data_IF_895875512449
#
_entry.id   IF_895875512449
#
_cell.length_a   1.000
_cell.length_b   1.000
_cell.length_c   1.000
_cell.angle_alpha   90.00
_cell.angle_beta   90.00
_cell.angle_gamma   90.00
#
_symmetry.space_group_name_H-M   'P 1'
#
loop_
_entity.id
_entity.type
_entity.pdbx_description
1 polymer ?
#
# COMPACT_ATOMS: atom_id res chain seq x y z
N UNK A 1 2.48 5.25 -21.89
CA UNK A 1 1.89 6.27 -20.89
C UNK A 1 2.70 5.87 -19.65
N UNK A 2 2.14 6.48 -19.14
CA UNK A 2 3.01 6.10 -17.38
C UNK A 2 1.37 5.52 -16.70
N UNK A 3 1.88 4.70 -15.94
CA UNK A 3 1.03 3.56 -14.95
C UNK A 3 1.53 3.80 -14.22
N UNK A 4 0.93 3.91 -12.84
CA UNK A 4 1.01 4.02 -11.38
C UNK A 4 0.17 2.30 -11.01
N UNK A 5 0.80 1.05 -10.69
CA UNK A 5 -0.14 0.36 -10.38
C UNK A 5 0.24 0.23 -8.54
N UNK A 6 -1.14 0.11 -7.80
CA UNK A 6 -0.71 -0.06 -6.77
C UNK A 6 -1.43 -1.83 -6.03
N UNK A 7 -1.05 -2.31 -5.55
CA UNK A 7 -1.23 -3.64 -5.25
C UNK A 7 -1.91 -4.38 -3.92
N UNK A 8 -2.81 -4.66 -3.63
CA UNK A 8 -3.30 -4.64 -2.62
C UNK A 8 -2.85 -5.82 -2.03
N UNK A 9 -3.22 -5.88 -0.34
CA UNK A 9 -1.85 -7.02 0.43
C UNK A 9 -2.37 -8.55 -0.28
N UNK A 10 -3.73 -8.73 -0.60
CA UNK A 10 -3.70 -9.92 -1.32
C UNK A 10 -3.17 -10.77 -2.60
N UNK A 11 -2.32 -9.34 -3.27
CA UNK A 11 -1.94 -9.54 -4.25
C UNK A 11 -0.45 -10.58 -3.76
N UNK A 12 -0.21 -10.40 -2.75
CA UNK A 12 1.04 -10.96 -2.08
C UNK A 12 0.82 -12.20 -1.51
N UNK A 13 -0.18 -11.84 -0.26
CA UNK A 13 -0.54 -13.34 0.55
C UNK A 13 -2.19 -12.85 0.90
N UNK A 14 -3.24 -14.00 1.15
CA UNK A 14 -4.47 -14.11 1.10
C UNK A 14 -4.44 -13.91 2.60
N UNK A 15 -6.27 -13.63 2.65
CA UNK A 15 -6.43 -13.77 4.41
C UNK A 15 -6.19 -15.13 5.05
N UNK A 16 -6.43 -16.20 4.38
CA UNK A 16 -6.08 -17.27 4.95
C UNK A 16 -5.26 -18.15 4.77
N UNK A 17 -3.79 -17.56 4.55
CA UNK A 17 -2.89 -18.00 4.18
C UNK A 17 -1.76 -18.20 5.24
N UNK A 18 -0.97 -18.63 5.74
CA UNK A 18 0.07 -18.41 6.54
C UNK A 18 1.45 -17.67 6.28
N UNK A 19 1.32 -17.35 4.99
CA UNK A 19 2.72 -16.48 4.60
C UNK A 19 3.82 -17.41 4.26
N UNK A 20 3.47 -18.76 4.05
CA UNK A 20 5.01 -19.32 3.60
C UNK A 20 5.88 -19.47 2.98
N UNK A 21 6.96 -19.25 2.10
CA UNK A 21 7.30 -18.97 1.24
C UNK A 21 6.79 -19.72 0.18
N UNK A 22 6.56 -20.98 -0.07
CA UNK A 22 5.71 -21.62 -0.97
C UNK A 22 4.13 -20.76 -1.69
N UNK A 23 3.62 -20.34 -0.90
CA UNK A 23 2.50 -19.39 -0.33
C UNK A 23 2.38 -18.22 -1.36
N UNK A 24 4.21 -17.21 -0.60
CA UNK A 24 4.18 -15.88 -0.92
C UNK A 24 4.48 -16.06 -2.84
N UNK A 25 5.50 -16.88 -3.07
CA UNK A 25 5.95 -17.17 -4.27
C UNK A 25 4.84 -17.43 -5.54
N UNK A 26 3.58 -18.37 -5.39
CA UNK A 26 2.51 -18.69 -5.73
C UNK A 26 2.07 -17.77 -6.06
N UNK A 27 1.38 -16.97 -5.21
CA UNK A 27 0.72 -15.40 -5.00
C UNK A 27 1.71 -14.61 -6.28
N UNK A 28 3.00 -14.29 -5.85
CA UNK A 28 3.62 -13.21 -6.86
C UNK A 28 3.85 -13.79 -7.90
N UNK A 29 4.20 -14.75 -8.28
CA UNK A 29 3.93 -14.97 -10.09
C UNK A 29 2.66 -15.37 -10.73
N UNK A 30 1.48 -15.59 -9.82
CA UNK A 30 0.07 -15.18 -10.84
C UNK A 30 -0.21 -13.80 -10.40
N UNK A 31 0.40 -13.11 -9.74
CA UNK A 31 0.00 -11.37 -10.12
C UNK A 31 1.25 -11.06 -10.95
N UNK A 32 2.48 -11.00 -10.61
CA UNK A 32 3.50 -11.08 -12.04
C UNK A 32 2.84 -11.79 -13.74
N UNK A 33 2.27 -12.48 -13.74
CA UNK A 33 1.53 -12.97 -15.17
C UNK A 33 0.22 -12.06 -15.74
N UNK A 34 -0.34 -11.67 -14.59
CA UNK A 34 -1.42 -10.85 -14.64
C UNK A 34 -0.95 -9.19 -15.20
N UNK A 35 0.20 -9.03 -14.55
CA UNK A 35 0.61 -7.64 -14.53
C UNK A 35 1.51 -7.69 -16.30
N UNK A 36 2.18 -8.56 -16.43
CA UNK A 36 2.99 -8.65 -17.70
C UNK A 36 1.74 -8.89 -18.83
N UNK A 37 0.78 -9.31 -18.55
CA UNK A 37 0.32 -9.19 -19.62
C UNK A 37 -0.91 -8.14 -19.69
N UNK A 38 -0.26 -7.28 -19.07
CA UNK A 38 -1.59 -5.62 -19.41
C UNK A 38 -0.69 -4.34 -19.37
N UNK A 39 1.08 -4.37 -18.64
CA UNK A 39 2.14 -3.56 -18.80
C UNK A 39 2.34 -2.67 -19.97
N UNK A 40 2.39 -3.55 -21.24
CA UNK A 40 3.41 -3.58 -22.58
C UNK A 40 4.86 -2.69 -22.21
N UNK A 41 4.88 -1.84 -23.53
CA UNK A 41 5.77 -0.85 -23.09
C UNK A 41 5.40 0.41 -22.20
N UNK A 42 4.72 0.28 -21.23
CA UNK A 42 4.24 1.50 -20.71
C UNK A 42 5.36 1.86 -19.55
N UNK A 43 5.46 3.12 -19.20
CA UNK A 43 6.13 3.50 -18.17
C UNK A 43 5.22 2.94 -16.98
N UNK A 44 6.30 2.41 -16.18
CA UNK A 44 5.39 1.36 -15.36
C UNK A 44 5.84 1.16 -13.54
N UNK A 45 5.35 2.20 -12.84
CA UNK A 45 5.73 1.99 -10.87
C UNK A 45 4.64 0.89 -11.03
N UNK A 46 5.33 0.49 -9.73
CA UNK A 46 4.45 -0.87 -9.05
C UNK A 46 4.59 -0.35 -7.57
N UNK A 47 3.42 -0.71 -6.80
CA UNK A 47 3.77 -0.10 -5.16
C UNK A 47 2.85 -1.34 -4.79
N UNK A 48 3.27 -1.58 -3.69
CA UNK A 48 2.63 -2.90 -2.92
C UNK A 48 2.29 -2.39 -1.32
N UNK A 49 1.23 -3.18 -0.67
CA UNK A 49 1.41 -3.80 0.34
C UNK A 49 2.22 -4.38 1.23
N UNK A 50 2.71 -4.54 2.86
CA UNK A 50 3.33 -4.94 3.32
C UNK A 50 3.08 -5.69 4.88
N UNK A 51 1.73 -4.97 4.94
CA UNK A 51 1.30 -5.32 6.21
C UNK A 51 1.55 -6.58 7.48
N UNK A 52 1.02 -7.98 6.76
CA UNK A 52 1.26 -9.32 7.62
C UNK A 52 2.44 -9.25 7.30
N UNK A 53 3.51 -8.87 6.62
CA UNK A 53 4.93 -8.87 6.72
C UNK A 53 5.21 -8.20 7.91
N UNK A 54 5.70 -6.89 7.76
CA UNK A 54 6.27 -6.28 8.61
C UNK A 54 5.44 -6.83 9.80
N UNK A 55 4.15 -7.35 10.22
CA UNK A 55 3.66 -7.81 11.60
C UNK A 55 4.40 -9.23 11.90
N UNK A 56 4.96 -10.07 10.88
CA UNK A 56 5.24 -11.11 11.22
C UNK A 56 6.78 -10.87 11.70
N UNK A 57 7.37 -9.91 11.00
CA UNK A 57 8.93 -9.61 11.99
C UNK A 57 9.15 -8.83 12.56
N UNK A 58 7.99 -7.86 12.79
CA UNK A 58 7.97 -7.71 14.41
C UNK A 58 7.88 -8.72 15.45
N UNK A 59 6.95 -9.82 15.09
CA UNK A 59 6.62 -10.45 16.32
C UNK A 59 8.18 -11.68 16.40
N UNK A 60 8.51 -11.84 15.49
CA UNK A 60 9.98 -12.91 15.16
C UNK A 60 10.86 -11.78 15.92
N UNK A 61 11.12 -10.43 16.10
CA UNK A 61 11.85 -9.83 16.60
C UNK A 61 11.71 -9.92 18.03
N UNK A 62 10.45 -9.89 18.68
CA UNK A 62 9.86 -9.82 20.26
C UNK A 62 9.71 -11.29 20.58
N UNK A 63 9.87 -12.43 19.67
CA UNK A 63 10.26 -13.47 20.28
C UNK A 63 11.58 -13.72 20.15
N UNK A 64 12.43 -13.02 19.90
CA UNK A 64 13.91 -12.81 20.24
C UNK A 64 14.75 -11.95 20.95
N UNK A 65 13.71 -11.63 21.58
CA UNK A 65 14.17 -10.05 22.16
C UNK A 65 15.25 -9.87 23.19
N UNK A 66 15.38 -11.44 23.84
CA UNK A 66 16.12 -11.80 25.27
C UNK A 66 17.38 -12.48 24.45
N UNK A 67 17.87 -12.18 22.79
CA UNK A 67 18.97 -12.67 22.34
C UNK A 67 19.27 -11.45 21.40
N UNK A 68 18.62 -10.73 20.97
CA UNK A 68 18.40 -9.42 19.91
C UNK A 68 17.95 -8.52 20.47
N UNK A 69 18.13 -7.17 20.33
CA UNK A 69 17.40 -6.11 19.96
C UNK A 69 16.25 -6.04 18.77
N UNK A 70 15.21 -5.67 19.32
CA UNK A 70 13.97 -5.46 18.85
C UNK A 70 14.16 -4.03 17.65
N UNK A 71 14.22 -4.64 16.50
CA UNK A 71 13.94 -2.99 15.94
C UNK A 71 12.71 -2.36 15.72
N UNK A 72 13.06 -0.94 14.71
CA UNK A 72 12.00 0.22 15.15
C UNK A 72 10.84 -0.31 13.61
N UNK A 73 9.93 -0.21 13.45
CA UNK A 73 9.06 -0.23 12.40
C UNK A 73 9.32 0.12 11.14
N UNK A 74 10.17 1.33 11.15
CA UNK A 74 10.60 1.60 9.53
C UNK A 74 11.76 1.05 9.44
N UNK A 75 12.65 0.32 10.03
CA UNK A 75 13.68 -0.57 9.79
C UNK A 75 12.73 -2.32 9.15
N UNK A 76 11.83 -2.87 9.71
CA UNK A 76 10.84 -3.89 9.41
C UNK A 76 10.38 -2.96 8.53
N UNK A 77 9.80 -1.81 7.63
CA UNK A 77 9.44 -1.68 6.31
C UNK A 77 10.53 -2.01 5.64
N UNK A 78 11.53 -0.98 5.37
CA UNK A 78 12.92 -1.72 4.54
C UNK A 78 12.95 -2.77 4.59
N UNK A 79 13.05 -3.72 5.49
CA UNK A 79 13.36 -5.10 5.20
C UNK A 79 11.97 -5.57 4.40
N UNK A 80 10.87 -5.36 4.45
CA UNK A 80 10.17 -6.15 3.91
C UNK A 80 9.93 -5.36 2.78
N UNK A 81 10.78 -4.09 1.86
CA UNK A 81 10.66 -3.67 0.86
C UNK A 81 11.61 -4.51 -0.19
N UNK A 82 12.64 -4.99 0.87
CA UNK A 82 13.79 -6.00 0.50
C UNK A 82 13.11 -6.81 -0.02
N UNK A 83 12.68 -7.68 1.07
CA UNK A 83 11.83 -9.03 0.75
C UNK A 83 10.94 -9.10 -0.32
N UNK A 84 9.79 -8.30 -0.44
CA UNK A 84 8.78 -8.49 -1.32
C UNK A 84 9.15 -8.03 -2.54
N UNK A 85 10.11 -6.59 -2.42
CA UNK A 85 10.29 -6.22 -3.48
C UNK A 85 11.43 -7.24 -4.74
N UNK A 86 12.00 -8.34 -3.77
CA UNK A 86 12.67 -9.23 -4.60
C UNK A 86 11.91 -10.19 -5.25
N UNK A 87 10.59 -10.43 -4.33
CA UNK A 87 10.11 -11.59 -4.61
C UNK A 87 9.29 -11.11 -5.86
N UNK A 88 8.70 -9.67 -6.05
CA UNK A 88 8.15 -9.19 -7.25
C UNK A 88 8.78 -8.82 -8.45
N UNK A 89 9.83 -8.44 -8.34
CA UNK A 89 11.09 -8.45 -9.20
C UNK A 89 11.60 -9.25 -9.74
N UNK A 90 11.69 -10.63 -9.01
CA UNK A 90 11.96 -11.85 -9.73
C UNK A 90 11.05 -12.62 -10.68
N UNK A 91 9.47 -12.61 -10.02
CA UNK A 91 8.46 -13.23 -10.11
C UNK A 91 8.02 -12.49 -12.26
N UNK A 92 7.83 -10.85 -11.73
CA UNK A 92 8.20 -10.32 -13.27
C UNK A 92 9.12 -9.92 -13.99
N UNK A 93 9.96 -10.13 -14.03
CA UNK A 93 11.30 -10.24 -14.55
C UNK A 93 10.90 -11.66 -15.87
N UNK A 94 10.52 -13.30 -14.74
CA UNK A 94 10.39 -13.83 -15.46
C UNK A 94 9.11 -14.25 -16.16
N UNK A 95 7.79 -13.43 -15.90
CA UNK A 95 6.99 -13.30 -16.94
C UNK A 95 6.56 -12.37 -17.89
N UNK A 96 7.84 -11.33 -18.06
CA UNK A 96 8.38 -10.47 -19.07
C UNK A 96 9.07 -11.43 -20.01
N UNK A 97 9.79 -12.63 -19.75
CA UNK A 97 10.81 -13.03 -20.16
C UNK A 97 11.86 -12.19 -20.43
N UNK A 98 12.34 -11.72 -19.10
CA UNK A 98 13.48 -11.21 -19.36
C UNK A 98 13.84 -9.61 -20.32
N UNK A 99 12.63 -9.42 -20.87
CA UNK A 99 12.87 -8.72 -22.18
C UNK A 99 13.08 -7.00 -21.69
N UNK A 100 11.90 -6.83 -20.55
CA UNK A 100 11.97 -5.27 -19.51
C UNK A 100 13.35 -5.52 -18.30
N UNK A 101 14.08 -4.75 -17.45
CA UNK A 101 14.64 -4.90 -16.43
C UNK A 101 13.31 -4.37 -15.52
N UNK A 102 13.16 -5.09 -13.95
CA UNK A 102 12.67 -5.09 -13.10
C UNK A 102 13.43 -4.33 -12.21
N UNK A 103 13.29 -3.15 -11.20
CA UNK A 103 14.06 -3.18 -9.94
C UNK A 103 13.47 -2.59 -8.87
N UNK A 104 13.48 -3.41 -7.81
CA UNK A 104 12.60 -2.85 -6.56
C UNK A 104 13.65 -1.79 -5.50
N UNK A 105 13.60 -0.85 -5.37
CA UNK A 105 13.96 0.54 -4.40
C UNK A 105 13.11 0.39 -3.21
N UNK A 106 13.76 0.93 -2.03
CA UNK A 106 14.15 1.21 -1.33
C UNK A 106 13.64 2.58 -1.46
N UNK A 107 12.62 2.91 -0.77
CA UNK A 107 11.77 3.68 -1.01
C UNK A 107 11.77 4.85 0.56
N UNK A 108 12.07 5.87 0.52
CA UNK A 108 11.45 6.81 1.77
C UNK A 108 10.88 7.66 1.35
N UNK A 109 9.71 8.02 2.68
CA UNK A 109 8.43 8.90 2.48
C UNK A 109 8.50 10.25 3.30
N UNK A 110 8.81 11.57 3.34
CA UNK A 110 8.23 12.54 4.20
C UNK A 110 6.99 12.64 4.87
N UNK A 111 7.17 12.99 5.66
CA UNK A 111 5.54 13.52 6.32
C UNK A 111 5.68 14.40 7.57
N UNK A 112 5.03 15.41 7.74
CA UNK A 112 4.90 15.79 8.95
C UNK A 112 4.84 16.06 10.24
N UNK A 113 5.68 15.87 10.95
CA UNK A 113 6.23 16.01 12.92
C UNK A 113 4.91 16.24 13.58
N UNK A 114 4.16 17.16 12.70
CA UNK A 114 2.96 17.61 13.66
C UNK A 114 1.60 17.23 13.24
N UNK A 115 2.04 15.88 12.76
CA UNK A 115 0.75 15.09 11.96
C UNK A 115 -0.25 15.11 13.31
N UNK A 116 -1.10 14.75 13.24
CA UNK A 116 -1.78 14.95 14.05
C UNK A 116 -2.22 13.45 14.84
N UNK A 117 -1.93 12.26 13.53
CA UNK A 117 -1.83 10.75 13.97
C UNK A 117 -0.85 10.62 15.01
N UNK A 118 -0.11 11.42 15.24
CA UNK A 118 0.97 10.71 15.75
C UNK A 118 0.16 11.00 17.66
N UNK A 119 -0.56 11.67 17.86
CA UNK A 119 -1.08 11.98 18.97
C UNK A 119 -2.01 11.11 19.43
N UNK A 120 -2.74 10.63 18.45
CA UNK A 120 -4.03 9.49 18.06
C UNK A 120 -3.79 8.32 17.29
N UNK A 121 -2.86 7.91 17.58
CA UNK A 121 -2.30 6.65 16.91
C UNK A 121 -3.73 5.56 16.35
N UNK A 122 -4.13 5.02 15.46
CA UNK A 122 -4.96 4.07 14.84
C UNK A 122 -4.51 3.06 14.25
N UNK A 123 -3.64 3.01 13.19
CA UNK A 123 -3.11 2.09 12.37
C UNK A 123 -2.84 0.67 13.12
N UNK A 124 -3.44 -0.39 12.83
CA UNK A 124 -3.06 -1.52 13.47
C UNK A 124 -2.46 -2.15 12.70
N UNK A 125 -1.45 -2.79 13.59
CA UNK A 125 0.13 -3.35 13.22
C UNK A 125 0.15 -5.02 13.77
N UNK A 126 0.63 -5.82 13.79
CA UNK A 126 0.89 -7.08 13.97
C UNK A 126 -0.13 -7.75 14.22
N UNK A 127 -0.17 -8.90 15.15
CA UNK A 127 -1.31 -9.87 15.49
C UNK A 127 -2.42 -9.35 16.56
N UNK A 128 -2.90 -10.00 16.67
CA UNK A 128 -4.16 -9.76 17.72
C UNK A 128 -3.37 -10.76 19.01
N UNK A 129 -3.30 -9.73 20.71
CA UNK A 129 -2.69 -9.92 21.52
C UNK A 129 -3.68 -10.30 23.02
N UNK A 130 -3.34 -11.04 23.61
CA UNK A 130 -4.69 -10.70 25.24
C UNK A 130 -3.87 -9.88 25.56
N UNK A 131 -5.01 -9.17 26.73
CA UNK A 131 -4.88 -7.97 27.15
C UNK A 131 -3.61 -8.23 28.12
N UNK A 132 -3.24 -8.75 28.97
CA UNK A 132 -2.01 -8.88 29.62
C UNK A 132 -0.88 -9.00 28.87
N UNK A 133 -0.65 -9.35 27.75
CA UNK A 133 0.48 -9.25 27.10
C UNK A 133 0.33 -8.21 25.97
N UNK A 134 -0.23 -7.37 25.74
CA UNK A 134 -1.11 -5.60 25.38
C UNK A 134 -0.23 -4.78 26.35
N UNK A 135 -0.25 -5.47 27.58
CA UNK A 135 0.04 -4.49 29.12
C UNK A 135 1.63 -5.03 29.21
N UNK A 136 1.90 -6.14 29.37
CA UNK A 136 3.63 -6.69 29.20
C UNK A 136 3.88 -5.82 27.94
N UNK A 137 4.07 -5.48 26.64
CA UNK A 137 4.45 -5.06 26.01
C UNK A 137 4.85 -3.30 25.91
N UNK A 138 3.28 -3.01 26.24
CA UNK A 138 3.41 -1.39 26.52
C UNK A 138 4.27 -1.05 27.81
N UNK A 139 4.78 -1.46 28.84
CA UNK A 139 5.50 -1.57 29.58
C UNK A 139 6.91 -1.79 29.50
N UNK A 140 7.35 -2.58 28.30
CA UNK A 140 8.48 -2.75 27.56
C UNK A 140 8.74 -1.98 26.78
N UNK A 141 7.85 -1.41 25.66
CA UNK A 141 8.31 -0.92 24.58
C UNK A 141 7.79 0.38 24.34
N UNK A 142 7.00 0.96 25.82
CA UNK A 142 6.33 2.00 25.13
C UNK A 142 5.30 2.47 24.16
N UNK A 143 4.33 0.93 23.58
CA UNK A 143 3.92 0.60 22.81
C UNK A 143 2.32 1.05 22.73
N UNK A 144 1.51 1.64 21.72
CA UNK A 144 -0.11 2.08 22.15
C UNK A 144 -0.60 0.35 21.50
N UNK A 145 -1.62 0.14 22.67
CA UNK A 145 -2.66 -1.01 21.95
C UNK A 145 -3.95 -0.25 22.18
N UNK A 146 -5.08 -1.02 21.41
CA UNK A 146 -6.64 -0.75 20.90
C UNK A 146 -6.96 -1.86 21.01
N UNK A 147 -8.57 -2.19 21.40
CA UNK A 147 -9.40 -3.04 21.39
C UNK A 147 -9.73 -3.47 19.50
N UNK A 148 -9.38 -4.30 19.09
CA UNK A 148 -9.67 -5.27 17.96
C UNK A 148 -10.74 -5.12 18.23
N UNK A 149 -11.43 -5.22 16.74
CA UNK A 149 -13.28 -5.45 17.08
C UNK A 149 -13.54 -7.43 16.68
N UNK A 150 -12.35 -8.00 16.33
CA UNK A 150 -12.10 -9.73 16.26
C UNK A 150 -12.09 -10.13 17.55
N UNK A 151 -12.10 -9.18 18.80
CA UNK A 151 -11.65 -9.77 20.44
C UNK A 151 -9.55 -9.40 20.08
N UNK A 152 -9.95 -9.21 21.76
CA UNK A 152 -8.80 -8.93 22.28
C UNK A 152 -7.89 -7.45 21.91
N UNK A 153 -6.83 -7.49 21.59
CA UNK A 153 -6.14 -5.70 21.59
C UNK A 153 -4.72 -5.99 20.65
N UNK A 154 -4.69 -5.03 19.62
CA UNK A 154 -3.69 -4.82 18.55
C UNK A 154 -3.04 -3.34 18.57
N UNK A 155 -1.48 -3.55 18.30
CA UNK A 155 -0.75 -2.58 18.48
C UNK A 155 -1.19 -1.85 17.33
N UNK A 156 -1.05 -0.54 17.87
CA UNK A 156 -1.42 1.20 17.02
C UNK A 156 -0.28 2.02 16.72
N UNK A 157 -0.24 2.48 15.78
CA UNK A 157 0.74 3.62 15.46
C UNK A 157 0.59 4.54 14.58
N UNK A 158 0.97 5.61 14.69
CA UNK A 158 0.50 7.12 13.74
C UNK A 158 0.23 6.65 12.00
N UNK A 159 -0.03 7.24 11.47
CA UNK A 159 -0.55 7.11 10.17
C UNK A 159 -0.73 8.21 9.64
N UNK A 160 0.32 8.73 9.72
CA UNK A 160 0.61 10.55 9.18
C UNK A 160 0.39 10.30 7.35
N UNK A 161 -0.10 11.68 7.13
CA UNK A 161 -0.43 11.97 5.50
C UNK A 161 1.47 11.85 4.85
N UNK A 162 1.40 10.97 3.60
CA UNK A 162 2.77 11.78 2.67
C UNK A 162 3.11 12.87 2.00
N UNK A 163 4.07 13.23 2.60
CA UNK A 163 4.29 14.71 2.06
C UNK A 163 5.06 14.53 0.57
N UNK A 164 6.30 13.88 0.57
CA UNK A 164 7.24 13.81 -0.19
C UNK A 164 8.02 12.73 -0.62
N UNK A 165 7.72 12.04 -1.63
CA UNK A 165 9.12 10.40 -1.72
C UNK A 165 10.25 10.92 -2.11
N UNK A 166 11.00 10.84 -1.57
CA UNK A 166 12.13 10.93 -1.65
C UNK A 166 13.06 11.02 -2.90
N UNK A 167 12.61 9.49 -3.57
CA UNK A 167 13.18 8.60 -4.44
C UNK A 167 12.52 9.07 -6.09
N UNK A 168 11.56 9.89 -5.94
CA UNK A 168 10.44 10.46 -7.07
C UNK A 168 11.30 10.46 -8.56
N UNK A 169 12.89 11.51 -8.45
CA UNK A 169 13.75 12.27 -9.17
C UNK A 169 14.07 10.55 -9.88
N UNK A 170 14.88 9.75 -9.22
CA UNK A 170 15.43 8.52 -9.76
C UNK A 170 14.38 7.53 -10.14
N UNK A 171 12.86 7.47 -9.63
CA UNK A 171 12.31 6.44 -10.04
C UNK A 171 11.52 7.04 -11.51
N UNK A 172 11.20 8.44 -11.39
CA UNK A 172 11.06 9.40 -12.83
C UNK A 172 12.22 8.75 -13.97
N UNK A 173 13.62 8.92 -14.08
CA UNK A 173 14.19 8.72 -14.46
C UNK A 173 14.42 6.96 -15.36
N UNK A 174 14.34 6.00 -14.83
CA UNK A 174 14.38 4.60 -14.77
C UNK A 174 13.36 4.14 -15.22
N UNK A 175 11.80 4.61 -15.00
CA UNK A 175 11.00 4.62 -16.51
C UNK A 175 10.78 5.22 -17.30
N UNK A 176 11.92 6.25 -17.88
CA UNK A 176 11.82 6.86 -18.91
C UNK A 176 12.63 6.38 -19.62
N UNK A 177 13.68 4.93 -18.88
CA UNK A 177 14.88 4.35 -19.39
C UNK A 177 14.17 2.48 -19.32
N UNK A 178 13.19 2.90 -19.66
CA UNK A 178 12.36 1.61 -19.85
C UNK A 178 12.34 0.47 -18.60
N UNK A 179 12.78 0.44 -17.52
CA UNK A 179 12.60 0.14 -16.06
C UNK A 179 11.32 0.10 -15.61
N UNK A 180 10.87 -1.23 -15.16
CA UNK A 180 9.63 -1.56 -14.06
C UNK A 180 10.16 -0.97 -13.02
N UNK A 181 9.71 -0.06 -12.08
CA UNK A 181 10.05 -0.04 -10.84
C UNK A 181 8.72 -0.23 -9.51
N UNK A 182 9.59 -1.32 -8.89
CA UNK A 182 8.62 -1.19 -7.46
C UNK A 182 9.19 -0.10 -6.41
N UNK A 183 8.24 0.44 -5.83
CA UNK A 183 8.70 1.52 -4.99
C UNK A 183 7.48 1.57 -4.24
N UNK A 184 7.91 2.44 -2.90
CA UNK A 184 6.96 2.42 -2.13
C UNK A 184 6.20 1.77 -1.21
N UNK A 185 7.11 0.43 -1.26
CA UNK A 185 6.47 -0.62 -0.46
C UNK A 185 6.08 -0.07 0.84
N UNK A 186 4.88 -0.87 1.59
CA UNK A 186 4.16 -0.65 2.77
C UNK A 186 3.55 0.97 2.98
N UNK A 187 3.94 2.00 1.68
CA UNK A 187 3.93 3.20 1.94
C UNK A 187 4.75 3.87 1.82
N UNK A 188 5.75 3.54 2.16
CA UNK A 188 7.33 3.78 1.97
C UNK A 188 7.66 3.86 3.77
N UNK A 189 9.12 4.21 3.83
CA UNK A 189 9.98 4.90 5.01
C UNK A 189 9.56 5.56 5.82
N UNK A 190 8.45 5.84 6.86
CA UNK A 190 7.95 7.51 6.82
C UNK A 190 9.79 7.83 7.94
N UNK A 191 9.69 9.40 7.31
CA UNK A 191 11.02 10.09 7.98
C UNK A 191 10.22 11.52 7.78
N UNK A 192 10.74 12.08 9.35
CA UNK A 192 10.36 13.58 9.45
C UNK A 192 11.68 14.63 9.07
N UNK A 193 11.81 15.54 8.35
CA UNK A 193 13.05 16.59 8.14
C UNK A 193 13.10 17.39 9.51
N UNK A 194 13.95 16.99 10.04
CA UNK A 194 14.77 17.97 11.49
C UNK A 194 15.93 18.99 10.87
N UNK A 195 15.93 20.33 10.94
CA UNK A 195 17.06 20.64 9.91
C UNK A 195 17.42 19.71 8.76
N UNK A 196 18.69 20.03 8.50
CA UNK A 196 19.35 18.87 7.70
C UNK A 196 19.44 17.33 7.76
N UNK A 197 18.63 17.12 8.78
CA UNK A 197 18.99 15.72 9.07
C UNK A 197 17.14 14.72 8.89
N UNK A 198 17.21 13.81 8.29
CA UNK A 198 16.21 12.63 7.95
C UNK A 198 16.38 11.97 9.25
N UNK A 199 15.20 12.01 10.06
CA UNK A 199 14.92 11.62 11.48
C UNK A 199 13.70 10.20 10.79
N UNK A 200 13.75 9.11 11.06
CA UNK A 200 12.97 7.95 11.25
C UNK A 200 12.09 7.97 12.44
N UNK A 201 10.62 7.96 12.02
CA UNK A 201 9.86 7.92 13.26
C UNK A 201 8.92 6.36 13.14
N UNK A 202 8.26 5.95 14.36
CA UNK A 202 7.10 4.83 14.57
C UNK A 202 6.02 5.03 13.90
N UNK A 203 5.98 5.40 12.61
CA UNK A 203 4.58 5.25 11.94
C UNK A 203 4.79 4.24 11.03
N UNK A 204 3.23 4.27 9.92
CA UNK A 204 2.97 3.52 9.14
C UNK A 204 2.19 4.44 8.10
N UNK A 205 2.75 5.06 7.23
CA UNK A 205 1.92 5.55 6.00
C UNK A 205 0.69 4.46 4.98
N UNK A 206 -0.30 5.41 5.02
CA UNK A 206 -1.37 4.24 4.08
C UNK A 206 -0.91 4.16 2.45
N UNK A 207 -0.68 2.73 2.15
CA UNK A 207 0.01 2.69 0.46
C UNK A 207 -0.73 3.55 -0.30
N UNK A 208 -2.26 3.40 -0.21
CA UNK A 208 -3.20 4.14 -1.27
C UNK A 208 -2.95 5.41 -1.98
N UNK A 209 -2.60 6.49 -0.27
CA UNK A 209 -2.29 7.31 -0.25
C UNK A 209 -0.93 8.39 -0.65
N UNK A 210 0.28 7.23 -0.05
CA UNK A 210 1.38 7.35 -1.03
C UNK A 210 1.58 6.85 -2.04
N UNK A 211 0.86 6.12 -3.01
CA UNK A 211 0.66 5.42 -4.35
C UNK A 211 0.75 6.70 -5.01
N UNK A 212 -0.77 7.32 -4.63
CA UNK A 212 -1.45 8.30 -5.31
C UNK A 212 -0.44 9.71 -5.16
N UNK A 213 0.33 9.92 -4.31
CA UNK A 213 1.62 10.94 -3.76
C UNK A 213 2.46 10.67 -4.79
N UNK A 214 2.93 9.25 -5.46
CA UNK A 214 3.96 8.89 -6.20
C UNK A 214 3.59 9.54 -7.41
N UNK A 215 1.90 8.93 -7.49
CA UNK A 215 1.26 9.24 -9.19
C UNK A 215 1.28 10.24 -9.35
N UNK A 216 0.79 11.16 -8.65
CA UNK A 216 0.86 12.74 -9.19
C UNK A 216 1.72 13.31 -9.40
N UNK A 217 3.20 13.05 -8.33
CA UNK A 217 4.65 13.41 -8.74
C UNK A 217 5.01 12.87 -10.25
N UNK A 218 4.64 11.66 -10.30
CA UNK A 218 5.03 11.10 -11.72
C UNK A 218 4.60 11.80 -12.88
N UNK A 219 3.66 12.55 -12.45
CA UNK A 219 2.31 13.04 -13.50
C UNK A 219 1.87 11.74 -14.35
N UNK A 220 1.29 10.81 -14.36
CA UNK A 220 0.86 9.55 -14.58
C UNK A 220 -0.32 9.72 -14.98
N UNK A 221 -0.65 9.03 -15.92
CA UNK A 221 -1.53 9.09 -17.35
C UNK A 221 -2.56 8.31 -16.84
N UNK A 222 -2.08 7.48 -15.74
CA UNK A 222 -3.51 6.78 -14.95
C UNK A 222 -3.19 6.28 -13.59
N UNK A 223 -3.88 5.73 -12.95
CA UNK A 223 -3.49 5.65 -11.35
C UNK A 223 -4.22 4.18 -11.31
N UNK A 224 -3.92 3.04 -11.00
CA UNK A 224 -4.48 1.76 -10.92
C UNK A 224 -4.74 1.17 -9.58
N UNK A 225 -5.73 0.78 -8.62
CA UNK A 225 -5.08 0.30 -7.65
C UNK A 225 -6.49 -0.76 -7.88
N UNK A 226 -5.48 -2.11 -7.52
CA UNK A 226 -5.73 -3.42 -7.56
C UNK A 226 -5.76 -3.79 -5.99
N UNK A 227 -7.22 -4.39 -6.00
CA UNK A 227 -7.80 -5.17 -4.84
C UNK A 227 -8.40 -6.24 -5.08
N UNK A 228 -8.85 -6.84 -3.95
CA UNK A 228 -10.16 -8.33 -3.87
C UNK A 228 -11.58 -8.22 -4.14
N UNK A 229 -11.92 -6.82 -4.72
CA UNK A 229 -13.39 -6.80 -4.64
C UNK A 229 -13.22 -6.04 -6.13
N UNK A 230 -14.37 -5.88 -6.69
CA UNK A 230 -14.46 -5.74 -8.20
C UNK A 230 -14.31 -4.18 -8.59
N UNK A 231 -14.63 -3.26 -7.35
CA UNK A 231 -14.24 -2.01 -7.88
C UNK A 231 -15.02 -1.35 -6.11
N UNK A 232 -15.64 -0.50 -6.44
CA UNK A 232 -16.12 0.93 -5.75
C UNK A 232 -17.70 0.04 -5.42
N UNK A 233 -18.52 0.18 -4.52
CA UNK A 233 -19.90 -0.26 -4.29
C UNK A 233 -20.15 0.55 -3.02
N UNK A 234 -21.45 0.95 -3.60
CA UNK A 234 -22.46 1.65 -2.74
C UNK A 234 -23.16 0.49 -1.62
N UNK A 235 -23.35 0.65 -0.40
CA UNK A 235 -24.18 -0.48 0.33
C UNK A 235 -23.32 -2.02 0.78
N UNK A 236 -21.83 -1.53 0.42
CA UNK A 236 -21.67 -2.89 0.66
C UNK A 236 -21.34 -4.01 1.01
N UNK A 237 -21.98 -5.75 1.10
CA UNK A 237 -22.89 -5.93 2.09
C UNK A 237 -23.97 -6.46 2.09
N UNK A 238 -24.86 -5.17 1.76
CA UNK A 238 -26.19 -5.30 1.89
C UNK A 238 -27.12 -6.07 0.63
N UNK A 239 -28.03 -6.01 0.97
CA UNK A 239 -29.36 -6.83 -0.39
C UNK A 239 -29.40 -5.90 -1.77
N UNK A 240 -29.19 -4.19 -1.04
CA UNK A 240 -29.38 -3.18 -2.41
C UNK A 240 -27.83 -2.87 -2.59
N UNK A 241 -26.58 -3.64 -2.58
CA UNK A 241 -25.34 -3.24 -2.95
C UNK A 241 -25.30 -3.09 -4.57
N UNK A 242 -24.46 -2.44 -4.63
CA UNK A 242 -24.25 -1.25 -6.25
C UNK A 242 -22.88 -1.32 -6.28
N UNK A 243 -22.07 -1.68 -7.66
CA UNK A 243 -20.84 -1.27 -7.77
C UNK A 243 -20.72 -0.68 -8.61
N UNK A 244 -20.21 0.66 -8.47
CA UNK A 244 -20.09 2.32 -9.43
C UNK A 244 -19.08 1.64 -10.78
N UNK A 245 -19.57 1.83 -11.94
CA UNK A 245 -18.72 1.88 -13.00
C UNK A 245 -17.67 2.98 -13.17
N UNK A 246 -18.56 3.80 -13.06
CA UNK A 246 -17.75 5.38 -13.81
C UNK A 246 -18.41 6.04 -12.77
N UNK A 247 -17.70 7.20 -12.15
CA UNK A 247 -18.04 8.21 -11.05
C UNK A 247 -17.59 9.04 -10.78
N UNK A 248 -17.62 10.88 -10.81
CA UNK A 248 -16.97 11.81 -10.60
C UNK A 248 -16.50 11.60 -9.03
N UNK A 249 -15.21 12.73 -8.97
CA UNK A 249 -14.74 12.80 -7.26
C UNK A 249 -15.89 13.57 -6.71
N UNK A 250 -16.52 14.30 -7.05
CA UNK A 250 -17.79 15.16 -6.23
C UNK A 250 -18.55 14.01 -5.63
N UNK A 251 -19.39 13.15 -6.39
CA UNK A 251 -19.70 11.82 -6.27
C UNK A 251 -19.17 11.40 -5.26
N UNK A 252 -17.92 10.66 -5.59
CA UNK A 252 -17.25 10.13 -4.08
C UNK A 252 -17.02 11.00 -3.00
N UNK A 253 -16.92 11.92 -2.86
CA UNK A 253 -16.22 12.84 -1.56
C UNK A 253 -17.98 12.85 -0.90
N UNK A 254 -19.13 12.83 -1.69
CA UNK A 254 -20.39 12.85 -1.30
C UNK A 254 -20.62 11.70 -0.65
N UNK A 255 -20.22 10.62 -1.21
CA UNK A 255 -20.63 9.54 -0.35
C UNK A 255 -19.69 8.98 0.85
N UNK A 256 -18.60 9.40 0.56
CA UNK A 256 -17.21 9.28 1.62
C UNK A 256 -18.04 10.21 3.03
N UNK A 257 -18.05 11.31 2.46
CA UNK A 257 -18.31 12.58 3.88
C UNK A 257 -19.94 11.40 4.28
N UNK A 258 -20.55 10.77 3.96
CA UNK A 258 -21.90 9.83 4.44
C UNK A 258 -21.36 8.79 5.08
N UNK A 259 -19.76 8.64 5.54
CA UNK A 259 -19.43 7.08 5.93
C UNK A 259 -19.86 6.05 4.93
N UNK A 260 -19.77 6.46 3.53
CA UNK A 260 -20.15 4.76 3.28
C UNK A 260 -18.82 3.86 2.79
N UNK A 261 -17.95 4.66 3.02
CA UNK A 261 -16.55 3.70 2.94
C UNK A 261 -15.93 3.50 4.05
N UNK A 262 -15.73 2.18 4.68
CA UNK A 262 -15.06 1.92 6.01
C UNK A 262 -13.61 2.12 5.64
N UNK A 263 -13.14 3.24 7.26
CA UNK A 263 -11.94 3.39 7.14
C UNK A 263 -11.36 1.81 7.08
N UNK A 264 -10.02 2.48 6.83
CA UNK A 264 -8.54 1.31 6.65
C UNK A 264 -8.84 0.47 5.56
N UNK A 265 -9.79 0.07 4.38
CA UNK A 265 -10.41 -0.64 3.75
C UNK A 265 -10.81 -0.10 2.17
N UNK A 266 -11.74 0.48 1.75
CA UNK A 266 -12.07 1.06 0.53
C UNK A 266 -11.98 2.19 1.18
N UNK A 267 -11.69 3.00 2.08
CA UNK A 267 -11.83 4.47 2.64
C UNK A 267 -10.42 4.98 2.10
N UNK A 268 -9.58 5.19 2.14
CA UNK A 268 -8.07 5.11 1.50
C UNK A 268 -7.88 4.77 0.23
N UNK A 269 -8.82 4.05 -0.36
CA UNK A 269 -8.67 4.08 -2.42
C UNK A 269 -9.26 4.61 -2.77
N UNK A 270 -10.35 5.08 -1.88
CA UNK A 270 -11.42 6.23 -3.01
C UNK A 270 -10.26 7.32 -2.61
N UNK A 271 -10.52 7.89 -1.60
CA UNK A 271 -9.87 8.83 -1.05
C UNK A 271 -8.59 9.23 -1.90
N UNK A 272 -7.24 8.27 -1.92
CA UNK A 272 -6.07 8.17 -2.99
C UNK A 272 -6.76 8.51 -4.57
N UNK A 273 -7.71 7.86 -4.62
CA UNK A 273 -8.15 7.92 -6.52
C UNK A 273 -8.70 9.40 -6.73
N UNK A 274 -9.36 10.32 -5.33
CA UNK A 274 -9.64 11.04 -5.95
C UNK A 274 -8.72 12.66 -6.29
N UNK A 275 -7.59 12.18 -4.85
CA UNK A 275 -6.53 12.97 -4.96
C UNK A 275 -5.71 12.84 -6.13
N UNK A 276 -5.85 11.85 -6.41
CA UNK A 276 -5.35 11.76 -8.09
C UNK A 276 -5.33 12.05 -9.27
N UNK A 277 -6.86 11.84 -9.50
CA UNK A 277 -7.90 12.52 -10.58
C UNK A 277 -8.11 13.96 -10.45
N UNK A 278 -8.45 14.71 -9.14
CA UNK A 278 -8.55 16.08 -9.27
C UNK A 278 -7.15 16.66 -9.53
N UNK A 279 -6.03 16.12 -9.11
CA UNK A 279 -4.79 16.32 -8.84
C UNK A 279 -4.02 16.94 -10.61
N UNK A 280 -4.40 15.85 -11.01
CA UNK A 280 -3.78 15.60 -13.02
C UNK A 280 -4.96 15.67 -13.73
N UNK A 281 -6.22 15.73 -13.84
CA UNK A 281 -7.14 15.72 -14.62
C UNK A 281 -7.11 14.46 -15.23
N UNK A 282 -6.36 12.96 -14.70
CA UNK A 282 -6.65 11.98 -15.40
C UNK A 282 -7.06 10.99 -14.84
N UNK A 283 -7.47 9.68 -15.31
CA UNK A 283 -8.33 8.78 -14.44
C UNK A 283 -7.46 7.84 -13.47
N UNK A 284 -8.60 7.62 -12.18
CA UNK A 284 -8.21 6.60 -11.36
C UNK A 284 -8.81 5.35 -11.26
N UNK A 285 -8.28 4.27 -11.31
CA UNK A 285 -9.15 2.89 -11.94
C UNK A 285 -9.01 2.27 -10.47
N UNK A 286 -10.13 1.24 -9.69
CA UNK A 286 -10.46 0.53 -8.74
C UNK A 286 -10.61 -0.72 -9.04
N UNK A 287 -10.31 -1.66 -9.01
CA UNK A 287 -10.30 -2.96 -9.32
C UNK A 287 -10.03 -4.60 -9.04
N UNK A 288 -11.02 -5.16 -9.45
CA UNK A 288 -10.19 -6.39 -9.02
C UNK A 288 -8.97 -7.05 -9.54
N UNK A 289 -7.64 -7.55 -8.78
CA UNK A 289 -6.23 -8.44 -9.19
C UNK A 289 -7.00 -9.30 -10.14
N UNK A 290 -7.93 -10.15 -9.39
CA UNK A 290 -8.09 -10.98 -10.93
C UNK A 290 -8.43 -10.11 -12.21
N UNK A 291 -8.94 -9.66 -12.44
CA UNK A 291 -9.30 -9.19 -13.50
C UNK A 291 -8.09 -7.65 -14.15
N UNK A 292 -6.56 -8.16 -13.41
CA UNK A 292 -5.76 -6.97 -13.94
C UNK A 292 -5.83 -6.61 -15.15
N UNK A 293 -5.87 -7.32 -16.22
CA UNK A 293 -5.58 -6.78 -17.25
C UNK A 293 -7.02 -5.79 -17.79
N UNK A 294 -8.10 -6.41 -17.74
CA UNK A 294 -9.27 -5.20 -17.99
C UNK A 294 -9.41 -3.90 -17.02
N UNK A 295 -8.98 -4.14 -15.93
CA UNK A 295 -8.88 -3.15 -14.87
C UNK A 295 -7.64 -2.08 -15.65
N UNK A 296 -6.48 -2.54 -15.74
CA UNK A 296 -5.42 -1.43 -16.19
C UNK A 296 -6.10 -1.08 -17.81
N UNK A 297 -6.95 -1.66 -18.74
CA UNK A 297 -7.10 -1.09 -19.73
C UNK A 297 -8.27 -0.19 -19.26
N UNK A 298 -9.07 0.03 -18.62
CA UNK A 298 -10.00 0.76 -18.25
C UNK A 298 -11.47 -0.03 -18.81
N UNK A 299 -11.18 -1.05 -18.95
CA UNK A 299 -13.00 -2.16 -18.76
C UNK A 299 -13.48 -2.42 -18.06
N UNK A 300 -12.37 -2.56 -16.83
CA UNK A 300 -13.42 -3.43 -15.66
C UNK A 300 -12.66 -2.59 -14.67
N UNK A 301 -13.48 -2.36 -13.49
CA UNK A 301 -13.68 -1.54 -12.23
C UNK A 301 -14.35 -0.45 -12.47
N UNK A 302 -14.08 0.35 -11.11
CA UNK A 302 -14.71 2.15 -10.90
C UNK A 302 -13.64 2.20 -11.66
N UNK A 303 -13.99 3.53 -12.86
CA UNK A 303 -13.21 4.25 -13.10
C UNK A 303 -13.55 6.11 -12.31
N UNK A 304 -12.84 6.44 -11.54
CA UNK A 304 -13.17 7.44 -10.77
C UNK A 304 -12.20 8.79 -12.05
N UNK A 305 -12.89 9.68 -12.10
CA UNK A 305 -12.77 11.25 -13.34
C UNK A 305 -12.77 12.21 -12.38
N UNK A 306 -12.43 13.43 -12.61
CA UNK A 306 -12.98 14.41 -12.10
C UNK A 306 -14.17 15.28 -12.41
N UNK A 307 -14.80 16.06 -12.12
CA UNK A 307 -15.82 16.41 -12.49
C UNK A 307 -16.13 17.28 -14.54
#
# INVERSE_FOLDING_TARGET
MRIVVALGGNALQKPNEKGTPSQLWDNVRRTARLLAASIGDNEVVITHGNGPQVGQLLESMIMAADIYPVQTIDIADAMTQGWLGYLIQTALEEALGFRRRVLALITRVLVDAKDPSFLNPSKPVGRIVSQREAEELSKRYGWKFEQDPRGGYRRVVPSPEPLEVLELPIIERLIRDGTVVIAAGGGGIPLVRQGDRLMPVEAVIDKDLASALLAIGLRADKFVILTDVEGVAINYGRQDQRWLKEVTTEELKALYAKGEFPPGSMGPKVLAAVRFAEATGNPAIIGSLDEAPDVIAGRRGTIVRPP
#
